data_IF_867786406032
#
_entry.id   IF_867786406032
#
_cell.length_a   1.000
_cell.length_b   1.000
_cell.length_c   1.000
_cell.angle_alpha   90.00
_cell.angle_beta   90.00
_cell.angle_gamma   90.00
#
_symmetry.space_group_name_H-M   'P 1'
#
loop_
_entity.id
_entity.type
_entity.pdbx_description
1 polymer ?
#
# COMPACT_ATOMS: atom_id res chain seq x y z
N UNK A 1 -2.07 -3.93 29.27
CA UNK A 1 -2.15 -2.71 30.19
C UNK A 1 -1.45 -1.67 29.02
N UNK A 2 -2.05 -0.34 29.57
CA UNK A 2 -1.77 0.37 28.52
C UNK A 2 -0.80 1.44 29.02
N UNK A 3 0.08 2.11 28.32
CA UNK A 3 0.95 3.07 28.93
C UNK A 3 0.25 4.59 28.62
N UNK A 4 0.52 5.10 29.63
CA UNK A 4 0.36 7.09 29.32
C UNK A 4 2.06 7.64 29.06
N UNK A 5 1.82 8.06 27.95
CA UNK A 5 2.76 9.07 27.13
C UNK A 5 2.43 10.25 27.50
N UNK A 6 3.39 11.11 27.70
CA UNK A 6 3.34 12.71 28.05
C UNK A 6 4.14 12.93 26.53
N UNK A 7 3.81 13.56 26.16
CA UNK A 7 4.28 14.28 24.89
C UNK A 7 3.95 15.98 25.25
N UNK A 8 5.03 16.54 25.73
CA UNK A 8 5.12 17.68 25.56
C UNK A 8 3.80 18.61 26.14
N UNK A 9 3.58 17.59 28.19
CA UNK A 9 2.20 18.10 28.50
C UNK A 9 0.84 17.32 27.76
N UNK A 10 0.91 16.64 26.78
CA UNK A 10 -0.56 16.08 26.34
C UNK A 10 -0.13 14.83 26.63
N UNK A 11 -1.17 13.72 27.15
CA UNK A 11 -1.25 13.02 27.87
C UNK A 11 -1.64 11.82 26.81
N UNK A 12 -1.28 10.65 26.63
CA UNK A 12 -2.24 10.14 25.24
C UNK A 12 -1.72 8.64 26.26
N UNK A 13 -2.86 7.66 25.59
CA UNK A 13 -2.88 6.31 26.05
C UNK A 13 -2.00 5.74 24.81
N UNK A 14 -1.30 4.55 25.25
CA UNK A 14 -0.92 3.79 24.40
C UNK A 14 -0.54 2.29 24.82
N UNK A 15 -0.48 1.34 24.03
CA UNK A 15 -0.93 -0.15 24.37
C UNK A 15 0.84 -0.67 24.40
N UNK A 16 1.81 0.45 23.80
CA UNK A 16 3.22 0.08 23.72
C UNK A 16 3.83 1.25 23.99
N UNK A 17 4.84 1.36 24.94
CA UNK A 17 6.13 2.49 24.57
C UNK A 17 6.54 2.50 23.32
N UNK A 18 7.06 3.51 22.45
CA UNK A 18 6.95 4.21 20.99
C UNK A 18 8.89 3.29 20.94
N UNK A 19 8.71 3.18 19.56
CA UNK A 19 10.66 2.55 19.19
C UNK A 19 11.25 3.93 19.29
N UNK A 20 12.66 3.35 19.64
CA UNK A 20 13.29 4.80 18.93
C UNK A 20 13.26 5.55 17.87
N UNK A 21 12.85 5.05 17.10
CA UNK A 21 12.76 5.32 15.39
C UNK A 21 11.58 6.35 15.78
N UNK A 22 10.44 6.23 16.18
CA UNK A 22 9.04 6.71 16.32
C UNK A 22 9.29 8.30 17.42
N UNK A 23 10.07 7.80 18.87
CA UNK A 23 10.94 8.94 19.39
C UNK A 23 11.41 9.78 18.58
N UNK A 24 12.16 9.18 17.69
CA UNK A 24 13.35 10.36 16.96
C UNK A 24 12.65 11.28 16.26
N UNK A 25 11.53 10.60 15.74
CA UNK A 25 10.29 11.38 14.77
C UNK A 25 9.51 12.49 15.09
N UNK A 26 9.10 12.22 16.53
CA UNK A 26 8.97 13.14 17.41
C UNK A 26 9.28 14.69 17.78
N UNK A 27 10.63 13.97 18.41
CA UNK A 27 11.49 14.68 18.84
C UNK A 27 11.85 15.87 17.03
N UNK A 28 12.27 15.50 16.35
CA UNK A 28 12.70 15.55 15.19
C UNK A 28 11.19 16.47 14.57
N UNK A 29 10.22 16.41 14.44
CA UNK A 29 9.41 17.01 13.45
C UNK A 29 7.86 17.76 14.97
N UNK A 30 8.04 17.42 16.01
CA UNK A 30 7.10 18.11 16.67
C UNK A 30 7.86 18.77 17.88
N UNK A 31 9.41 18.78 17.65
CA UNK A 31 10.38 19.31 18.99
C UNK A 31 9.81 18.76 19.80
N UNK A 32 9.35 17.58 20.14
CA UNK A 32 8.91 17.46 21.24
C UNK A 32 9.84 15.33 22.18
N UNK A 33 10.35 15.78 23.45
CA UNK A 33 10.50 14.13 23.94
C UNK A 33 8.92 13.32 24.27
N UNK A 34 8.71 11.84 24.26
CA UNK A 34 8.16 11.20 24.75
C UNK A 34 8.43 10.93 25.79
N UNK A 35 7.62 10.85 27.08
CA UNK A 35 8.14 10.61 28.27
C UNK A 35 6.58 9.46 29.01
N UNK A 36 6.86 8.26 29.58
CA UNK A 36 5.96 7.77 30.64
C UNK A 36 5.77 8.30 31.94
N UNK A 37 4.68 8.78 31.50
CA UNK A 37 3.88 9.32 33.19
C UNK A 37 2.90 8.03 33.59
N UNK A 38 3.24 8.56 34.88
CA UNK A 38 2.54 7.94 36.23
C UNK A 38 1.40 8.52 36.64
N UNK A 39 1.17 9.56 36.53
CA UNK A 39 0.07 10.51 37.32
C UNK A 39 -1.45 10.18 36.51
N UNK A 40 -2.46 10.64 36.93
CA UNK A 40 -3.75 10.49 36.59
C UNK A 40 -4.05 12.20 35.87
N UNK A 41 -3.71 11.98 34.54
CA UNK A 41 -3.91 13.32 33.66
C UNK A 41 -5.45 13.15 32.68
N UNK A 42 -5.45 13.70 32.22
CA UNK A 42 -6.61 13.40 31.41
C UNK A 42 -5.97 13.57 30.09
N UNK A 43 -6.07 12.18 29.48
CA UNK A 43 -5.88 11.75 28.22
C UNK A 43 -6.48 11.76 27.07
N UNK A 44 -6.05 12.36 26.23
CA UNK A 44 -6.09 13.04 24.69
C UNK A 44 -6.45 11.81 23.70
N UNK A 45 -6.94 12.16 22.76
CA UNK A 45 -7.03 10.89 21.60
C UNK A 45 -5.93 10.93 21.33
N UNK A 46 -5.02 10.10 20.56
CA UNK A 46 -4.67 10.00 19.57
C UNK A 46 -4.69 10.22 18.22
N UNK A 47 -5.69 10.54 17.77
CA UNK A 47 -6.32 11.10 16.79
C UNK A 47 -6.38 12.57 16.44
N UNK A 48 -6.44 13.39 17.13
CA UNK A 48 -6.23 14.62 17.63
C UNK A 48 -4.88 15.67 17.90
N UNK A 49 -3.96 14.57 18.36
CA UNK A 49 -2.84 14.56 18.62
C UNK A 49 -1.95 15.95 17.91
N UNK A 50 -2.58 15.81 16.26
CA UNK A 50 -1.46 16.78 15.60
C UNK A 50 -2.29 18.14 15.73
N UNK A 51 -3.54 18.59 16.54
CA UNK A 51 -3.83 19.49 16.69
C UNK A 51 -3.33 20.49 17.05
N UNK A 52 -2.66 19.60 18.23
CA UNK A 52 -1.39 20.30 19.65
C UNK A 52 -0.30 20.92 18.91
N UNK A 53 -0.19 20.03 17.77
CA UNK A 53 1.52 20.90 16.80
C UNK A 53 0.92 21.20 15.43
N UNK A 54 0.44 22.65 15.46
CA UNK A 54 0.20 23.13 14.50
C UNK A 54 1.23 23.18 13.60
N UNK A 55 0.85 23.26 12.00
CA UNK A 55 1.37 23.40 11.10
C UNK A 55 0.88 23.58 10.09
N UNK A 56 1.21 23.75 8.40
CA UNK A 56 0.26 24.11 7.27
C UNK A 56 -1.08 23.16 7.02
N UNK A 57 -2.01 22.81 7.22
CA UNK A 57 -3.08 21.98 7.03
C UNK A 57 -2.82 22.21 5.40
N UNK A 58 -2.47 20.27 5.07
CA UNK A 58 -2.57 20.40 3.81
C UNK A 58 -3.51 18.52 3.93
N UNK A 59 -3.41 18.36 3.01
CA UNK A 59 -3.56 16.94 2.74
C UNK A 59 -3.95 16.44 1.74
N UNK A 60 -4.18 14.72 1.37
CA UNK A 60 -4.49 14.05 0.22
C UNK A 60 -5.63 12.72 0.66
N UNK A 61 -6.43 13.24 -0.72
CA UNK A 61 -7.59 11.72 -0.51
C UNK A 61 -7.57 10.71 -1.14
N UNK A 62 -7.06 9.93 -0.49
CA UNK A 62 -7.12 8.27 -0.34
C UNK A 62 -8.22 7.43 -0.54
N UNK A 63 -8.71 6.40 -1.13
CA UNK A 63 -9.95 6.28 -1.26
C UNK A 63 -9.92 4.17 -0.94
N UNK A 64 -11.17 3.59 -0.43
CA UNK A 64 -10.86 2.18 -0.65
C UNK A 64 -11.80 1.88 -1.92
N UNK A 65 -12.22 0.48 -2.02
CA UNK A 65 -13.03 0.04 -3.61
C UNK A 65 -14.12 0.73 -3.74
N UNK A 66 -15.05 0.62 -2.08
CA UNK A 66 -16.13 0.82 -2.27
C UNK A 66 -16.87 2.16 -2.18
N UNK A 67 -15.52 2.57 -2.06
CA UNK A 67 -16.22 4.38 -2.65
C UNK A 67 -15.45 5.29 -3.73
N UNK A 68 -15.23 4.12 -4.79
CA UNK A 68 -14.78 5.03 -5.79
C UNK A 68 -16.04 5.39 -7.07
N UNK A 69 -17.47 4.56 -6.43
CA UNK A 69 -18.79 5.15 -7.09
C UNK A 69 -18.92 6.59 -5.84
N UNK A 70 -18.73 6.74 -5.27
CA UNK A 70 -19.33 7.87 -4.03
C UNK A 70 -19.13 9.35 -4.91
N UNK A 71 -20.35 10.48 -3.96
CA UNK A 71 -20.11 11.24 -4.82
C UNK A 71 -18.61 12.15 -4.45
N UNK A 72 -18.35 11.85 -3.09
CA UNK A 72 -16.98 12.59 -2.99
C UNK A 72 -15.84 12.27 -4.41
N UNK A 73 -15.82 10.51 -3.90
CA UNK A 73 -14.94 9.97 -5.10
C UNK A 73 -14.68 10.77 -6.83
N UNK A 74 -16.08 11.56 -6.99
CA UNK A 74 -16.15 12.04 -8.38
C UNK A 74 -15.89 13.41 -8.26
N UNK A 75 -16.45 13.87 -7.11
CA UNK A 75 -16.20 15.21 -7.29
C UNK A 75 -14.82 15.98 -7.03
N UNK A 76 -13.78 15.20 -7.02
CA UNK A 76 -12.21 15.24 -6.67
C UNK A 76 -12.24 14.43 -8.33
N UNK A 77 -12.39 13.89 -8.75
CA UNK A 77 -12.39 13.72 -10.24
C UNK A 77 -12.11 14.66 -11.32
N UNK A 78 -13.88 15.03 -11.41
CA UNK A 78 -13.85 15.91 -11.87
C UNK A 78 -13.25 17.80 -11.74
N UNK A 79 -12.66 17.94 -10.12
CA UNK A 79 -12.03 19.03 -9.94
C UNK A 79 -10.54 18.72 -10.66
N UNK A 80 -9.81 17.70 -11.07
CA UNK A 80 -8.46 17.80 -11.64
C UNK A 80 -8.01 16.60 -11.02
N UNK A 81 -8.51 16.41 -9.59
CA UNK A 81 -7.67 16.29 -8.51
C UNK A 81 -7.43 14.57 -8.64
N UNK A 82 -6.01 14.25 -8.18
CA UNK A 82 -5.99 12.74 -8.52
C UNK A 82 -5.66 12.24 -6.96
N UNK A 83 -7.40 11.16 -6.88
CA UNK A 83 -7.11 10.36 -5.25
C UNK A 83 -6.15 9.47 -5.32
N UNK A 84 -5.36 8.69 -4.76
CA UNK A 84 -5.38 7.73 -4.43
C UNK A 84 -6.07 6.42 -4.13
N UNK A 85 -6.19 5.09 -4.27
CA UNK A 85 -7.26 4.02 -4.67
C UNK A 85 -6.24 2.77 -3.61
N UNK A 86 -6.80 2.62 -2.67
CA UNK A 86 -6.26 1.20 -2.13
C UNK A 86 -6.20 -0.31 -2.31
N UNK A 87 -5.55 -0.75 -3.00
CA UNK A 87 -5.65 -1.94 -4.13
C UNK A 87 -6.72 -2.72 -2.80
N UNK A 88 -7.59 -3.83 -3.19
CA UNK A 88 -8.29 -4.71 -2.17
C UNK A 88 -7.05 -5.55 -2.09
N UNK A 89 -7.03 -6.21 -0.86
CA UNK A 89 -6.24 -7.06 -0.01
C UNK A 89 -6.12 -8.50 -1.10
N UNK A 90 -7.24 -8.90 -1.57
CA UNK A 90 -7.91 -10.68 -2.03
C UNK A 90 -7.50 -10.50 -3.54
N UNK A 91 -7.02 -11.70 -4.06
CA UNK A 91 -7.12 -11.47 -5.73
C UNK A 91 -8.47 -10.58 -6.36
N UNK A 92 -8.05 -9.86 -7.01
CA UNK A 92 -9.70 -9.28 -7.65
C UNK A 92 -10.69 -9.97 -8.48
N UNK A 93 -11.28 -10.17 -8.17
CA UNK A 93 -12.74 -9.88 -8.91
C UNK A 93 -12.60 -9.36 -10.08
N UNK A 94 -13.12 -10.42 -11.18
CA UNK A 94 -13.42 -9.31 -13.10
C UNK A 94 -14.30 -8.26 -12.78
N UNK A 95 -15.16 -7.79 -11.61
CA UNK A 95 -16.06 -6.73 -11.55
C UNK A 95 -15.03 -5.72 -10.73
N UNK A 96 -14.22 -6.13 -9.68
CA UNK A 96 -13.73 -5.29 -9.14
C UNK A 96 -12.09 -4.38 -9.75
N UNK A 97 -11.90 -5.57 -10.76
CA UNK A 97 -10.35 -4.86 -12.15
C UNK A 97 -11.35 -4.06 -12.88
N UNK A 98 -12.38 -3.93 -13.24
CA UNK A 98 -12.54 -3.01 -14.88
C UNK A 98 -12.81 -1.69 -13.49
N UNK A 99 -13.68 -1.71 -12.42
CA UNK A 99 -14.01 -0.40 -11.73
C UNK A 99 -12.40 0.47 -11.61
N UNK A 100 -11.55 -0.30 -11.04
CA UNK A 100 -10.17 -0.02 -10.62
C UNK A 100 -9.75 0.39 -11.69
N UNK A 101 -9.42 -0.18 -13.12
CA UNK A 101 -8.88 0.46 -14.27
C UNK A 101 -9.61 1.48 -15.07
N UNK A 102 -11.18 1.31 -14.64
CA UNK A 102 -11.62 2.77 -14.91
C UNK A 102 -11.15 3.85 -14.06
N UNK A 103 -11.00 4.11 -12.70
CA UNK A 103 -10.67 4.98 -11.77
C UNK A 103 -9.15 5.08 -12.47
N UNK A 104 -8.67 4.53 -12.72
CA UNK A 104 -6.72 4.96 -13.31
C UNK A 104 -6.98 5.56 -13.96
N UNK A 105 -7.61 4.98 -14.86
CA UNK A 105 -7.50 5.98 -16.20
C UNK A 105 -8.15 7.22 -16.40
N UNK A 106 -9.09 7.92 -15.18
CA UNK A 106 -9.36 8.99 -14.67
C UNK A 106 -8.46 9.94 -14.19
N UNK A 107 -7.59 8.81 -13.87
CA UNK A 107 -6.49 9.86 -12.90
C UNK A 107 -6.14 8.63 -11.29
N UNK A 108 -6.82 8.61 -11.19
CA UNK A 108 -6.99 7.65 -9.49
C UNK A 108 -5.40 7.23 -9.73
N UNK A 109 -4.23 7.05 -8.39
CA UNK A 109 -3.20 6.41 -8.48
C UNK A 109 -3.32 5.36 -7.25
N UNK A 110 -2.96 4.20 -7.63
CA UNK A 110 -3.59 2.63 -7.07
C UNK A 110 -2.22 3.18 -5.88
N UNK A 111 -2.65 2.40 -4.54
CA UNK A 111 -1.44 2.03 -3.99
C UNK A 111 -1.72 0.72 -3.25
N UNK A 112 -1.10 -0.32 -2.96
CA UNK A 112 -1.30 -1.14 -2.56
C UNK A 112 -0.94 -1.90 -1.20
N UNK A 113 -1.45 -2.31 -0.58
CA UNK A 113 -1.77 -2.61 0.80
C UNK A 113 -0.30 -3.63 1.20
N UNK A 114 -0.03 -3.22 2.04
CA UNK A 114 1.77 -3.44 3.02
C UNK A 114 1.11 -4.34 4.11
N UNK A 115 1.49 -5.63 4.12
CA UNK A 115 1.29 -6.33 6.02
C UNK A 115 3.04 -6.71 6.34
N UNK A 116 3.23 -6.05 7.28
CA UNK A 116 4.94 -6.24 7.57
C UNK A 116 4.98 -7.44 8.00
N UNK A 117 4.03 -8.08 8.24
CA UNK A 117 4.62 -9.97 8.30
C UNK A 117 4.73 -10.43 7.34
N UNK A 118 4.33 -10.27 6.09
CA UNK A 118 4.36 -10.56 5.03
C UNK A 118 4.93 -10.24 3.53
N UNK A 119 6.28 -9.21 4.27
CA UNK A 119 6.76 -8.31 2.91
C UNK A 119 7.06 -9.60 1.72
N UNK A 120 7.24 -10.49 1.44
CA UNK A 120 6.77 -10.94 -0.44
C UNK A 120 5.88 -11.24 -0.44
N UNK A 121 4.47 -10.90 0.34
CA UNK A 121 2.71 -10.39 -0.40
C UNK A 121 3.04 -9.23 -0.77
N UNK A 122 3.32 -8.51 -0.52
CA UNK A 122 3.37 -6.83 -1.22
C UNK A 122 4.28 -7.36 -2.33
N UNK A 123 5.50 -8.11 -2.60
CA UNK A 123 6.52 -7.75 -3.62
C UNK A 123 5.67 -8.59 -5.10
N UNK A 124 5.38 -9.78 -4.44
CA UNK A 124 4.17 -10.67 -5.71
C UNK A 124 2.95 -9.56 -6.53
N UNK A 125 2.12 -8.90 -4.87
CA UNK A 125 0.94 -7.71 -5.54
C UNK A 125 1.51 -6.61 -6.20
N UNK A 126 2.24 -6.20 -5.90
CA UNK A 126 3.05 -5.28 -6.64
C UNK A 126 3.36 -5.73 -7.97
N UNK A 127 3.87 -6.88 -8.58
CA UNK A 127 3.98 -7.24 -9.83
C UNK A 127 3.23 -7.77 -10.01
N UNK A 128 2.23 -7.93 -9.30
CA UNK A 128 0.86 -8.73 -10.58
C UNK A 128 -0.07 -7.21 -11.01
N UNK A 129 -0.48 -6.88 -9.94
CA UNK A 129 -0.85 -5.41 -9.78
C UNK A 129 0.20 -4.32 -10.83
N UNK A 130 0.75 -4.61 -11.12
CA UNK A 130 1.79 -3.69 -12.77
C UNK A 130 1.64 -4.38 -13.94
N UNK A 131 1.21 -5.44 -13.86
CA UNK A 131 0.58 -6.54 -14.74
C UNK A 131 0.07 -6.51 -15.63
N UNK A 132 -1.33 -5.98 -14.78
CA UNK A 132 -2.76 -6.03 -14.86
C UNK A 132 -2.56 -4.43 -15.07
N UNK A 133 -1.71 -3.58 -14.95
CA UNK A 133 -1.40 -2.01 -14.95
C UNK A 133 -2.66 -1.26 -14.42
N UNK A 134 -2.08 -1.93 -13.08
CA UNK A 134 -2.72 -1.08 -11.72
C UNK A 134 -1.57 -0.98 -10.67
N UNK A 135 -0.34 -0.27 -11.69
CA UNK A 135 1.05 -0.33 -10.68
C UNK A 135 0.94 0.40 -9.75
N UNK A 136 1.49 0.13 -8.70
CA UNK A 136 1.00 0.83 -7.22
C UNK A 136 2.08 2.10 -7.01
N UNK A 137 1.89 3.04 -6.58
CA UNK A 137 2.92 4.43 -6.52
C UNK A 137 3.06 4.56 -4.88
N UNK A 138 2.28 3.75 -3.94
CA UNK A 138 2.66 3.84 -2.55
C UNK A 138 1.80 2.30 -1.63
N UNK A 139 2.74 1.98 -0.45
CA UNK A 139 2.48 1.33 0.06
C UNK A 139 1.29 1.81 1.41
N UNK A 140 0.29 1.07 1.61
CA UNK A 140 -0.55 1.57 2.85
C UNK A 140 -0.31 0.20 3.55
N UNK A 141 -0.09 0.83 5.00
CA UNK A 141 0.30 -0.02 6.01
C UNK A 141 -1.25 0.08 7.06
N UNK A 142 -1.87 -0.50 7.17
CA UNK A 142 -3.31 -0.84 7.74
C UNK A 142 -3.35 -0.69 9.19
N UNK A 143 -2.19 -1.36 9.85
CA UNK A 143 -1.84 -2.00 11.19
C UNK A 143 -1.16 -0.59 12.54
N UNK A 144 -0.94 0.51 11.95
CA UNK A 144 -0.10 1.32 12.08
C UNK A 144 1.69 1.44 12.18
N UNK A 145 2.27 2.51 13.00
CA UNK A 145 3.55 2.48 12.98
C UNK A 145 4.50 1.28 13.02
N UNK A 146 5.10 0.70 12.39
CA UNK A 146 5.55 -0.65 12.49
C UNK A 146 7.45 0.13 12.52
N UNK A 147 8.51 0.08 13.37
CA UNK A 147 9.94 0.25 12.86
C UNK A 147 10.41 -0.69 11.81
N UNK A 148 10.02 -1.93 11.70
CA UNK A 148 10.68 -2.70 10.84
C UNK A 148 10.43 -2.00 9.24
N UNK A 149 9.31 -1.50 9.16
CA UNK A 149 9.51 -0.41 7.68
C UNK A 149 10.71 0.32 7.43
N UNK A 150 11.64 0.61 8.28
CA UNK A 150 12.73 1.41 7.71
C UNK A 150 13.79 0.09 7.07
N UNK A 151 13.70 -1.42 7.52
CA UNK A 151 14.36 -2.28 6.60
C UNK A 151 13.76 -2.79 5.18
N UNK A 152 12.25 -1.97 4.98
CA UNK A 152 11.85 -2.52 3.92
C UNK A 152 12.55 -1.90 2.03
N UNK A 153 12.31 -1.80 1.11
CA UNK A 153 12.06 -1.22 0.06
C UNK A 153 12.36 0.36 0.01
N UNK A 154 13.18 1.04 -0.37
CA UNK A 154 12.54 2.53 -0.68
C UNK A 154 11.42 2.92 -1.14
N UNK A 155 10.79 4.11 -1.13
CA UNK A 155 9.70 4.49 -1.83
C UNK A 155 8.93 5.26 -0.21
N UNK A 156 7.39 5.72 -0.64
CA UNK A 156 6.24 5.80 -0.31
C UNK A 156 5.55 5.16 1.02
N UNK A 157 5.38 5.38 1.94
CA UNK A 157 4.23 4.69 3.02
C UNK A 157 3.43 5.01 3.24
N UNK A 158 2.38 5.09 3.19
CA UNK A 158 1.11 5.21 3.95
C UNK A 158 0.82 4.79 5.59
N UNK A 159 0.54 5.12 6.55
CA UNK A 159 0.43 4.25 7.72
C UNK A 159 -1.02 4.98 8.27
N UNK A 160 -1.47 4.31 8.47
CA UNK A 160 -3.30 4.59 9.07
C UNK A 160 -2.85 5.02 10.34
N UNK A 161 -3.33 5.51 10.92
CA UNK A 161 -3.86 5.76 12.64
C UNK A 161 -4.15 4.66 12.60
N UNK A 162 -3.68 3.64 14.15
CA UNK A 162 -3.99 2.73 15.11
C UNK A 162 -4.26 3.77 16.10
N UNK A 163 -5.66 3.51 16.79
CA UNK A 163 -5.88 4.49 18.52
C UNK A 163 -5.32 3.47 19.44
N UNK A 164 -4.80 2.65 19.06
CA UNK A 164 -4.45 2.02 20.53
C UNK A 164 -2.96 2.08 20.46
N UNK A 165 -2.47 2.80 19.13
CA UNK A 165 -0.84 3.35 19.43
C UNK A 165 -0.56 4.53 19.09
N UNK A 166 0.54 5.26 19.14
CA UNK A 166 1.06 6.65 19.04
C UNK A 166 1.41 6.80 17.81
N UNK A 167 0.75 7.44 16.94
CA UNK A 167 0.46 7.62 15.47
C UNK A 167 1.96 8.52 15.05
N UNK A 168 2.50 8.12 13.51
CA UNK A 168 3.23 8.79 13.11
C UNK A 168 2.60 10.36 13.16
N UNK A 169 3.39 11.33 13.29
CA UNK A 169 3.43 12.50 13.38
C UNK A 169 2.74 12.96 11.88
N UNK A 170 1.95 13.94 11.88
CA UNK A 170 0.78 14.31 10.64
C UNK A 170 1.81 15.09 9.39
N UNK A 171 2.83 15.02 9.52
CA UNK A 171 4.26 15.62 8.53
C UNK A 171 4.67 14.29 7.39
N UNK A 172 5.51 15.03 6.32
CA UNK A 172 6.29 14.31 5.64
C UNK A 172 7.37 13.93 6.99
N UNK A 173 7.62 12.34 6.87
CA UNK A 173 8.31 12.12 7.42
C UNK A 173 9.48 11.55 6.77
N UNK A 174 11.04 12.10 6.61
CA UNK A 174 11.46 11.19 5.43
C UNK A 174 12.80 10.86 6.24
N UNK A 175 13.16 9.45 5.90
CA UNK A 175 14.25 8.11 6.95
C UNK A 175 15.16 7.85 5.58
N UNK A 176 16.66 8.62 4.70
CA UNK A 176 16.73 8.23 3.89
C UNK A 176 16.06 8.10 2.58
N UNK A 177 16.00 6.83 2.50
CA UNK A 177 15.13 6.58 0.88
C UNK A 177 13.35 6.49 1.52
N UNK A 178 13.18 6.67 2.56
CA UNK A 178 11.70 6.34 2.85
C UNK A 178 10.85 7.60 3.04
N UNK A 179 9.66 7.59 2.53
CA UNK A 179 8.81 8.63 3.09
C UNK A 179 7.46 8.11 3.91
N UNK A 180 7.56 8.36 5.20
CA UNK A 180 6.36 8.26 5.73
C UNK A 180 5.00 9.11 5.93
N UNK A 181 3.97 8.70 5.49
CA UNK A 181 3.00 9.86 5.95
C UNK A 181 1.99 9.07 6.93
N UNK A 182 1.01 9.93 7.76
CA UNK A 182 0.09 9.68 8.60
C UNK A 182 -0.96 9.66 8.00
N UNK A 183 -2.01 8.38 8.25
CA UNK A 183 -3.09 8.31 7.45
C UNK A 183 -4.26 8.31 8.74
N UNK A 184 -5.58 8.87 8.69
CA UNK A 184 -6.80 8.78 9.31
C UNK A 184 -8.24 8.99 8.36
N UNK A 185 -8.96 8.19 9.06
CA UNK A 185 -10.71 8.70 8.73
C UNK A 185 -10.98 10.32 9.30
N UNK A 186 -11.56 11.11 8.20
CA UNK A 186 -11.67 12.78 8.71
C UNK A 186 -12.97 12.94 10.27
N UNK A 187 -12.02 13.44 10.87
CA UNK A 187 -12.92 13.56 11.81
C UNK A 187 -13.24 15.12 12.41
N UNK A 188 -13.13 15.88 11.73
CA UNK A 188 -13.80 17.25 11.23
C UNK A 188 -12.74 18.29 11.01
N UNK A 189 -11.80 17.91 11.25
CA UNK A 189 -10.15 19.29 11.08
C UNK A 189 -8.97 18.12 10.71
N UNK A 190 -8.69 19.05 9.44
CA UNK A 190 -7.41 18.56 9.08
C UNK A 190 -6.12 19.56 9.90
N UNK A 191 -5.13 18.61 10.22
CA UNK A 191 -3.71 19.45 11.00
C UNK A 191 -2.13 18.63 10.67
N UNK A 192 -1.84 19.93 9.81
CA UNK A 192 -0.37 19.53 9.30
C UNK A 192 -0.35 18.70 7.76
N UNK A 193 0.09 17.80 7.52
CA UNK A 193 0.06 17.39 6.50
C UNK A 193 -0.70 15.83 6.79
N UNK A 194 -1.83 15.26 6.18
CA UNK A 194 -2.44 14.04 6.48
C UNK A 194 -3.30 13.55 5.47
N UNK A 195 -2.79 12.27 5.01
CA UNK A 195 -3.76 11.26 4.19
C UNK A 195 -5.22 11.15 4.26
N UNK A 196 -6.15 11.11 4.22
CA UNK A 196 -7.37 11.38 4.66
C UNK A 196 -8.03 10.43 3.89
N UNK A 197 -8.32 9.49 4.70
CA UNK A 197 -9.52 7.66 3.92
C UNK A 197 -10.53 8.30 3.94
N UNK A 198 -11.12 8.16 2.72
CA UNK A 198 -12.78 8.14 2.40
C UNK A 198 -13.12 9.67 2.77
N UNK A 199 -12.67 10.89 2.33
CA UNK A 199 -13.33 12.00 2.53
C UNK A 199 -14.55 12.30 2.76
N UNK A 200 -15.22 13.26 3.40
CA UNK A 200 -16.92 13.15 3.00
C UNK A 200 -16.88 14.90 1.37
N UNK A 201 -17.39 14.39 1.05
CA UNK A 201 -18.13 14.81 -0.10
C UNK A 201 -17.79 16.42 0.29
N UNK A 202 -18.50 17.03 1.19
CA UNK A 202 -18.26 18.27 1.57
C UNK A 202 -16.86 18.98 2.08
N UNK A 203 -16.15 18.03 2.42
CA UNK A 203 -14.80 18.41 2.44
C UNK A 203 -14.13 19.50 1.70
N UNK A 204 -13.49 20.69 1.58
CA UNK A 204 -13.03 22.07 0.80
C UNK A 204 -12.30 21.03 0.20
N UNK A 205 -11.19 21.51 -1.07
CA UNK A 205 -10.91 20.84 -1.89
C UNK A 205 -9.11 21.66 -2.14
N UNK A 206 -9.49 22.91 -1.52
CA UNK A 206 -8.15 23.52 -0.76
C UNK A 206 -7.30 22.69 0.17
N UNK A 207 -5.68 23.36 -0.31
CA UNK A 207 -4.73 22.77 -0.05
C UNK A 207 -4.56 21.17 -0.05
N UNK A 208 -4.84 21.13 -0.92
CA UNK A 208 -4.69 19.00 -1.33
C UNK A 208 -2.93 18.99 -1.90
N UNK A 209 -2.59 19.07 -1.41
CA UNK A 209 -0.87 18.35 -1.78
C UNK A 209 -0.68 17.13 -1.46
N UNK A 210 -0.22 16.39 -3.08
CA UNK A 210 0.12 15.24 -3.06
C UNK A 210 1.52 14.82 -2.12
N UNK A 211 1.75 13.39 -2.01
CA UNK A 211 2.96 13.24 -1.50
C UNK A 211 3.77 12.55 -2.56
N UNK A 212 5.14 12.40 -2.00
CA UNK A 212 6.09 12.09 -2.73
C UNK A 212 5.61 10.74 -3.32
N UNK A 213 5.72 10.32 -4.30
CA UNK A 213 4.99 8.87 -5.24
C UNK A 213 6.21 8.31 -5.44
N UNK A 214 6.20 7.08 -5.19
CA UNK A 214 7.20 5.67 -5.86
C UNK A 214 7.56 4.78 -4.62
N UNK A 215 7.39 3.75 -5.42
CA UNK A 215 7.62 2.16 -4.22
C UNK A 215 8.64 1.49 -4.56
N UNK A 216 9.22 0.88 -4.65
CA UNK A 216 10.42 -0.24 -4.73
C UNK A 216 9.85 -1.40 -4.26
N UNK A 217 10.43 -2.43 -5.02
CA UNK A 217 10.10 -4.09 -4.67
C UNK A 217 11.03 -4.81 -5.18
N UNK A 218 11.38 -5.95 -4.43
CA UNK A 218 12.27 -7.19 -4.64
C UNK A 218 10.88 -8.21 -4.98
N UNK A 219 10.94 -9.03 -6.38
CA UNK A 219 10.12 -9.92 -6.63
C UNK A 219 11.05 -11.17 -6.83
N UNK A 220 11.88 -12.41 -6.63
CA UNK A 220 12.90 -13.40 -6.98
C UNK A 220 13.47 -12.94 -7.54
N UNK A 221 14.95 -11.84 -6.48
CA UNK A 221 15.78 -11.26 -6.73
C UNK A 221 15.91 -10.57 -8.03
N UNK A 222 14.42 -9.64 -8.29
CA UNK A 222 14.45 -8.53 -9.30
C UNK A 222 14.09 -8.10 -9.00
N UNK A 223 14.64 -6.65 -8.94
CA UNK A 223 14.13 -5.14 -8.48
C UNK A 223 13.40 -4.32 -9.14
N UNK A 224 12.01 -3.51 -8.51
CA UNK A 224 11.54 -3.31 -9.34
C UNK A 224 11.27 -1.77 -8.76
N UNK A 225 11.60 -0.97 -10.14
CA UNK A 225 11.07 0.72 -9.05
C UNK A 225 10.20 0.98 -9.93
N UNK A 226 8.67 2.01 -9.21
CA UNK A 226 7.23 2.39 -10.01
C UNK A 226 7.59 3.54 -9.77
N UNK A 227 8.26 4.41 -10.42
CA UNK A 227 8.33 5.68 -10.91
C UNK A 227 6.37 6.60 -11.39
N UNK A 228 6.84 7.67 -11.14
CA UNK A 228 5.75 8.80 -11.73
C UNK A 228 5.45 8.39 -13.19
N UNK A 229 6.18 7.76 -14.12
CA UNK A 229 6.04 7.65 -15.09
C UNK A 229 6.10 6.26 -15.71
N UNK A 230 6.96 5.36 -14.90
CA UNK A 230 7.05 3.75 -15.78
C UNK A 230 7.52 3.23 -14.46
N UNK A 231 7.04 1.81 -14.82
CA UNK A 231 8.08 0.77 -13.85
C UNK A 231 9.51 1.08 -14.49
N UNK A 232 10.49 0.95 -13.74
CA UNK A 232 11.63 0.90 -13.58
C UNK A 232 12.10 -0.90 -13.32
N UNK A 233 12.76 -1.46 -14.33
CA UNK A 233 13.33 -2.81 -14.09
C UNK A 233 14.53 -3.35 -15.23
N UNK A 234 15.07 -4.30 -14.98
CA UNK A 234 15.50 -5.17 -16.02
C UNK A 234 14.99 -5.71 -17.12
N UNK A 235 15.55 -6.44 -18.09
CA UNK A 235 14.49 -7.18 -19.54
C UNK A 235 14.44 -8.25 -18.89
N UNK A 236 14.48 -8.85 -18.13
CA UNK A 236 13.95 -10.48 -17.11
C UNK A 236 12.95 -9.84 -16.23
N UNK A 237 12.60 -8.99 -15.59
CA UNK A 237 11.86 -8.00 -15.10
C UNK A 237 10.56 -7.48 -16.07
N UNK A 238 10.63 -7.30 -17.01
CA UNK A 238 9.30 -7.01 -17.64
C UNK A 238 8.77 -8.12 -18.44
N UNK A 239 9.48 -9.19 -18.79
CA UNK A 239 8.92 -10.42 -18.77
C UNK A 239 8.38 -11.31 -18.38
N UNK A 240 9.04 -11.00 -16.78
CA UNK A 240 8.45 -11.25 -15.18
C UNK A 240 6.74 -11.05 -15.15
N UNK A 241 6.79 -9.76 -15.39
CA UNK A 241 5.51 -8.70 -15.55
C UNK A 241 4.67 -9.17 -15.93
N UNK A 242 4.75 -9.72 -17.08
CA UNK A 242 4.10 -9.96 -18.61
C UNK A 242 3.84 -12.16 -17.65
N UNK A 243 4.71 -12.72 -17.12
CA UNK A 243 3.94 -13.90 -17.34
C UNK A 243 3.60 -13.56 -15.99
N UNK A 244 3.83 -13.07 -14.99
CA UNK A 244 3.43 -12.55 -13.39
C UNK A 244 1.27 -12.88 -13.35
N UNK A 245 0.35 -12.53 -14.69
CA UNK A 245 -0.90 -12.74 -14.56
C UNK A 245 -0.85 -13.88 -14.80
N UNK A 246 -0.31 -14.85 -14.93
CA UNK A 246 -0.87 -16.42 -14.94
C UNK A 246 -0.52 -16.98 -13.93
N UNK A 247 1.11 -16.60 -13.26
CA UNK A 247 1.38 -17.47 -12.15
C UNK A 247 1.55 -16.59 -11.15
N UNK A 248 1.62 -15.91 -10.27
CA UNK A 248 0.67 -14.75 -9.19
C UNK A 248 -0.39 -15.59 -8.65
N UNK A 249 -1.64 -15.72 -9.63
CA UNK A 249 -2.80 -15.61 -8.96
C UNK A 249 -2.59 -17.45 -8.27
N UNK A 250 -1.94 -18.26 -8.93
CA UNK A 250 -2.21 -20.04 -8.90
C UNK A 250 -0.96 -19.81 -7.71
N UNK A 251 -0.27 -19.23 -7.89
CA UNK A 251 1.29 -19.71 -6.71
C UNK A 251 0.82 -18.87 -5.13
N UNK A 252 0.01 -17.66 -4.93
CA UNK A 252 -0.88 -17.46 -4.41
C UNK A 252 -1.96 -17.71 -3.07
N UNK A 253 -2.53 -18.62 -4.07
CA UNK A 253 -3.59 -19.47 -4.07
C UNK A 253 -3.09 -20.64 -3.38
N UNK A 254 -2.34 -21.43 -3.86
CA UNK A 254 -1.94 -22.56 -3.47
C UNK A 254 -0.66 -22.34 -2.08
N UNK A 255 -0.35 -21.76 -1.78
CA UNK A 255 0.31 -20.84 -1.11
C UNK A 255 -0.46 -20.72 0.27
N UNK A 256 -1.20 -20.04 0.32
CA UNK A 256 -2.78 -19.88 0.97
C UNK A 256 -3.23 -21.12 1.66
N UNK A 257 -3.47 -21.63 0.76
CA UNK A 257 -4.97 -22.45 1.00
C UNK A 257 -4.13 -23.97 1.57
N UNK A 258 -2.68 -23.83 1.15
CA UNK A 258 -2.15 -25.39 1.32
C UNK A 258 -0.16 -25.55 1.71
N UNK A 259 -0.02 -24.66 2.37
CA UNK A 259 1.34 -24.55 2.78
C UNK A 259 1.79 -25.59 2.85
N UNK A 260 1.53 -26.78 3.48
CA UNK A 260 2.06 -28.17 3.51
C UNK A 260 2.57 -29.00 2.33
N UNK A 261 1.79 -29.00 0.93
CA UNK A 261 1.67 -29.46 0.21
C UNK A 261 3.19 -28.74 -0.75
N UNK A 262 3.71 -28.06 -0.94
CA UNK A 262 4.40 -26.58 -1.18
C UNK A 262 5.54 -27.25 -0.12
N UNK A 263 5.54 -27.19 0.99
CA UNK A 263 6.34 -27.81 1.97
C UNK A 263 7.54 -28.92 1.62
N UNK A 264 6.60 -29.84 1.09
CA UNK A 264 6.98 -31.72 0.56
C UNK A 264 7.62 -31.36 -0.97
N UNK A 265 6.91 -30.32 -2.07
CA UNK A 265 7.73 -29.56 -3.30
C UNK A 265 8.73 -28.74 -2.85
N UNK A 266 9.04 -28.32 -2.14
CA UNK A 266 9.90 -27.61 -1.08
C UNK A 266 11.38 -27.92 -1.31
N UNK A 267 11.91 -27.47 -2.77
CA UNK A 267 13.04 -26.48 -2.71
C UNK A 267 13.32 -25.94 -4.45
N UNK A 268 12.85 -26.71 -5.34
CA UNK A 268 13.03 -26.52 -6.42
C UNK A 268 11.93 -26.44 -7.36
N UNK A 269 11.07 -25.83 -7.97
CA UNK A 269 10.06 -25.27 -8.75
C UNK A 269 10.34 -24.70 -9.22
N UNK A 270 11.79 -24.74 -10.26
CA UNK A 270 12.10 -23.74 -11.03
C UNK A 270 11.71 -23.28 -11.72
N UNK A 271 11.27 -22.35 -11.82
CA UNK A 271 10.94 -21.05 -12.54
C UNK A 271 10.82 -21.60 -14.22
N UNK A 272 12.13 -22.33 -14.52
CA UNK A 272 12.35 -22.84 -15.76
C UNK A 272 11.32 -23.85 -16.11
N UNK A 273 10.87 -24.57 -15.17
CA UNK A 273 9.50 -25.89 -14.97
C UNK A 273 8.44 -25.53 -15.33
N UNK A 274 8.29 -24.59 -14.88
CA UNK A 274 7.02 -23.92 -14.90
C UNK A 274 6.66 -23.00 -16.40
N UNK A 275 7.63 -22.19 -16.35
CA UNK A 275 7.83 -21.64 -18.15
C UNK A 275 7.79 -22.87 -19.56
N UNK A 276 8.69 -23.98 -19.05
CA UNK A 276 8.49 -25.17 -19.81
C UNK A 276 7.31 -25.60 -19.94
N UNK A 277 6.39 -25.73 -18.86
CA UNK A 277 4.85 -26.22 -18.34
C UNK A 277 3.81 -25.50 -19.32
N UNK A 278 4.08 -23.84 -19.30
CA UNK A 278 3.25 -22.76 -20.12
C UNK A 278 3.60 -23.22 -21.39
N UNK A 279 4.68 -23.66 -21.55
CA UNK A 279 5.35 -23.70 -23.66
C UNK A 279 4.67 -24.94 -24.14
N UNK A 280 4.86 -25.86 -23.41
CA UNK A 280 4.51 -27.20 -23.36
C UNK A 280 2.77 -27.32 -23.56
N UNK A 281 1.92 -26.12 -22.84
CA UNK A 281 0.45 -26.31 -22.97
C UNK A 281 0.38 -25.55 -24.39
N UNK A 282 0.94 -24.29 -24.68
CA UNK A 282 0.54 -23.42 -25.58
C UNK A 282 0.98 -24.46 -26.87
N UNK A 283 2.23 -25.73 -26.98
CA UNK A 283 2.21 -25.93 -27.93
C UNK A 283 1.57 -26.93 -28.34
N UNK A 284 0.40 -27.76 -27.07
CA UNK A 284 -0.53 -28.92 -27.12
C UNK A 284 -1.79 -28.00 -27.37
N UNK A 285 -1.91 -27.01 -27.41
CA UNK A 285 -3.29 -26.06 -27.78
C UNK A 285 -2.96 -25.96 -29.26
N UNK A 286 -2.17 -25.20 -29.70
CA UNK A 286 -1.27 -24.57 -31.32
C UNK A 286 -1.80 -26.58 -31.69
N UNK A 287 -1.16 -27.81 -31.21
CA UNK A 287 -1.18 -29.36 -31.68
C UNK A 287 -2.75 -29.35 -31.97
N UNK A 288 -3.38 -29.16 -31.19
CA UNK A 288 -5.13 -29.36 -31.26
C UNK A 288 -5.57 -28.51 -32.49
N UNK A 289 -5.81 -27.48 -31.78
CA UNK A 289 -6.00 -26.59 -32.99
C UNK A 289 -5.76 -26.70 -34.33
N UNK A 290 -4.06 -27.51 -34.55
CA UNK A 290 -3.99 -27.88 -35.83
C UNK A 290 -4.94 -29.26 -36.42
N UNK A 291 -5.14 -29.99 -35.39
CA UNK A 291 -5.50 -31.42 -35.53
C UNK A 291 -6.90 -31.29 -35.90
N UNK A 292 -7.77 -30.63 -35.26
CA UNK A 292 -8.95 -30.04 -35.59
C UNK A 292 -9.28 -29.21 -36.83
N UNK A 293 -8.46 -28.20 -37.12
CA UNK A 293 -7.75 -27.88 -38.21
C UNK A 293 -8.54 -28.90 -39.47
N UNK A 294 -7.31 -29.96 -39.29
CA UNK A 294 -6.42 -30.88 -40.40
C UNK A 294 -8.03 -31.68 -40.58
N UNK A 295 -8.93 -32.14 -39.41
CA UNK A 295 -9.82 -33.23 -39.39
C UNK A 295 -11.55 -32.42 -39.95
N UNK A 296 -11.78 -31.04 -40.01
CA UNK A 296 -12.42 -30.43 -40.14
C UNK A 296 -12.41 -29.60 -41.81
N UNK A 297 -11.71 -30.41 -42.58
CA UNK A 297 -11.57 -30.31 -44.28
C UNK A 297 -11.79 -31.20 -45.08
N UNK A 298 -12.74 -32.02 -44.22
CA UNK A 298 -14.03 -32.87 -44.87
C UNK A 298 -15.49 -32.53 -45.14
#
# INVERSE_FOLDING_TARGET
MSNLLNICGIVIASSQYPDATLQQFYRQYYHCEIKAEQIKAEVQSPSDLSMFFPYQDTWWPVFTIDQISSESFQKFIHNGIRPGIILPDEVFGFPHYFLLKEAVSQGAIPIALFKTEQPQYFAAKATFSTAIGLRPMAAFVSTGWDENLISQPAGSYIIQLNSANLPLPSREVRQGQHFFYSAKGFNGHVSGYEIIINPPADLPLSNIRYPQLGISWNFNNIDYESTPEHVSTNLIGYIFIILSIVVVPLDLILTTTYPDLLGTFGSYISWISLVVGAILLLLLISSIIRRVRKNGSN
#
